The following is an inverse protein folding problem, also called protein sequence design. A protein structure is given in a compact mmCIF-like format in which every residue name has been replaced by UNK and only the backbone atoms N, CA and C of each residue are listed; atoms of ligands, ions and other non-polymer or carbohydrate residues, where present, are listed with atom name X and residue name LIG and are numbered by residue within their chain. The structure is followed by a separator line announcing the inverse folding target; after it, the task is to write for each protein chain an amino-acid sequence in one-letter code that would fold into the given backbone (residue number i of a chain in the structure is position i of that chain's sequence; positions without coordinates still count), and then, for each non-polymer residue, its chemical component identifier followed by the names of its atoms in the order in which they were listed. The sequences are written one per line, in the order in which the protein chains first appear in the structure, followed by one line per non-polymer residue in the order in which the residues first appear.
data_IF_007240921739
#
_entry.id   IF_007240921739
#
_cell.length_a   1.000
_cell.length_b   1.000
_cell.length_c   1.000
_cell.angle_alpha   90.00
_cell.angle_beta   90.00
_cell.angle_gamma   90.00
#
_symmetry.space_group_name_H-M   'P 1'
#
loop_
_entity.id
_entity.type
_entity.pdbx_description
1 polymer ?
#
# COMPACT_ATOMS: atom_id res chain seq x y z
N UNK A 1 -4.81 -30.81 2.30
CA UNK A 1 -4.82 -30.24 1.10
C UNK A 1 -3.88 -29.09 1.97
N UNK A 2 -2.71 -29.05 1.71
CA UNK A 2 -2.19 -27.79 1.52
C UNK A 2 -2.34 -26.50 0.45
N UNK A 3 -2.96 -26.38 0.74
CA UNK A 3 -3.76 -24.66 -0.36
C UNK A 3 -2.43 -24.07 -0.96
N UNK A 4 -2.41 -24.62 -2.23
CA UNK A 4 -0.97 -23.65 -2.93
C UNK A 4 -1.56 -22.42 -3.01
N UNK A 5 -0.51 -21.50 -2.03
CA UNK A 5 -0.77 -19.99 -2.17
C UNK A 5 -1.68 -19.58 -3.20
N UNK A 6 -2.64 -19.37 -3.71
CA UNK A 6 -3.05 -18.46 -4.90
C UNK A 6 -2.64 -16.93 -4.28
N UNK A 7 -1.79 -15.89 -5.00
CA UNK A 7 -1.77 -14.80 -4.63
C UNK A 7 -2.45 -13.70 -5.20
N UNK A 8 -3.40 -13.15 -4.70
CA UNK A 8 -4.42 -12.17 -5.74
C UNK A 8 -3.99 -10.99 -6.15
N UNK A 9 -3.56 -10.86 -6.67
CA UNK A 9 -3.11 -9.07 -7.36
C UNK A 9 -5.04 -8.71 -8.07
N UNK A 10 -4.66 -7.09 -7.30
CA UNK A 10 -5.76 -6.00 -8.36
C UNK A 10 -4.78 -5.24 -9.10
N UNK A 11 -5.07 -5.10 -10.26
CA UNK A 11 -5.06 -3.74 -11.29
C UNK A 11 -5.49 -2.21 -10.78
N UNK A 12 -4.81 -1.82 -10.34
CA UNK A 12 -4.87 -0.46 -9.70
C UNK A 12 -4.24 0.27 -11.26
N UNK A 13 -5.06 1.93 -11.25
CA UNK A 13 -4.61 2.88 -11.94
C UNK A 13 -4.58 3.78 -10.89
N UNK A 14 -3.33 4.27 -10.10
CA UNK A 14 -2.79 5.49 -9.24
C UNK A 14 -2.81 7.16 -10.02
N UNK A 15 -3.72 7.51 -9.55
CA UNK A 15 -3.46 8.90 -10.08
C UNK A 15 -2.51 9.77 -8.95
N UNK A 16 -1.41 10.11 -9.72
CA UNK A 16 0.21 10.82 -9.25
C UNK A 16 -0.45 12.51 -8.71
N UNK A 17 0.51 13.46 -7.44
CA UNK A 17 0.09 14.33 -7.63
C UNK A 17 0.26 15.39 -8.71
N UNK A 18 1.36 15.14 -9.84
CA UNK A 18 1.68 15.84 -10.96
C UNK A 18 0.59 15.52 -12.04
N UNK A 19 -0.76 15.00 -11.93
CA UNK A 19 -1.86 14.89 -12.56
C UNK A 19 -1.86 13.85 -13.79
N UNK A 20 -0.64 13.15 -13.28
CA UNK A 20 -0.59 11.62 -14.48
C UNK A 20 -1.27 10.31 -14.15
N UNK A 21 -1.08 9.17 -14.26
CA UNK A 21 -1.55 8.19 -13.81
C UNK A 21 -0.45 6.70 -13.82
N UNK A 22 -0.43 6.05 -13.34
CA UNK A 22 0.38 4.85 -13.37
C UNK A 22 -0.24 3.57 -13.16
N UNK A 23 0.29 2.47 -13.87
CA UNK A 23 -0.66 1.47 -13.55
C UNK A 23 0.22 0.50 -12.76
N UNK A 24 -0.16 -0.29 -11.57
CA UNK A 24 0.34 -1.02 -10.98
C UNK A 24 -0.38 -2.58 -10.20
N UNK A 25 0.00 -3.38 -9.84
CA UNK A 25 -0.84 -4.55 -8.80
C UNK A 25 -0.25 -4.36 -7.59
N UNK A 26 -1.27 -4.06 -6.77
CA UNK A 26 -1.62 -4.42 -5.61
C UNK A 26 -1.63 -5.45 -5.17
N UNK A 27 -1.52 -6.02 -4.20
CA UNK A 27 -1.60 -7.26 -3.14
C UNK A 27 -2.69 -7.07 -2.61
N UNK A 28 -3.67 -7.65 -2.64
CA UNK A 28 -4.61 -8.13 -2.03
C UNK A 28 -4.65 -9.57 -0.82
N UNK A 29 -4.38 -8.88 0.40
CA UNK A 29 -3.90 -9.48 1.64
C UNK A 29 -4.85 -9.16 2.59
N UNK A 30 -5.66 -10.03 3.07
CA UNK A 30 -6.71 -9.89 3.87
C UNK A 30 -6.47 -10.25 5.27
N UNK A 31 -4.87 -10.90 5.11
CA UNK A 31 -4.36 -10.36 6.72
C UNK A 31 -3.40 -10.04 6.89
N UNK A 32 -2.98 -8.21 6.37
CA UNK A 32 -2.86 -6.92 6.55
C UNK A 32 -3.39 -6.43 7.47
N UNK A 33 -3.66 -5.57 8.24
CA UNK A 33 -3.79 -4.97 9.60
C UNK A 33 -4.21 -3.79 8.74
N UNK A 34 -3.91 -3.10 7.56
CA UNK A 34 -4.13 -2.17 7.29
C UNK A 34 -3.69 -2.21 5.94
N UNK A 35 -4.15 -1.15 4.67
CA UNK A 35 -3.05 -0.63 3.62
C UNK A 35 -2.15 -0.01 3.85
N UNK A 36 -1.04 -0.83 2.99
CA UNK A 36 0.18 -0.14 3.46
C UNK A 36 0.35 -0.11 1.59
N UNK A 37 1.91 0.97 1.49
CA UNK A 37 3.05 1.06 0.29
C UNK A 37 4.08 1.35 0.59
N UNK A 38 4.71 0.78 -0.31
CA UNK A 38 6.78 0.62 -0.04
C UNK A 38 6.89 2.12 0.06
N UNK A 39 7.96 2.27 0.62
CA UNK A 39 8.36 3.69 0.80
C UNK A 39 9.48 4.22 -0.29
N UNK A 40 9.63 2.90 -0.56
CA UNK A 40 10.98 4.08 -1.80
C UNK A 40 9.65 4.10 -3.14
N UNK A 41 8.64 3.39 -3.51
CA UNK A 41 7.58 3.74 -4.44
C UNK A 41 6.78 5.53 -3.87
N UNK A 42 6.30 5.12 -2.93
CA UNK A 42 5.77 6.67 -2.21
C UNK A 42 6.46 7.97 -3.04
N UNK A 43 8.20 7.37 -2.45
CA UNK A 43 8.87 8.95 -2.68
C UNK A 43 9.16 8.63 -4.29
N UNK A 44 9.17 7.82 -5.08
CA UNK A 44 8.86 8.15 -6.83
C UNK A 44 8.44 8.73 -7.15
N UNK A 45 7.06 8.13 -6.21
CA UNK A 45 5.47 8.75 -7.21
C UNK A 45 5.35 10.16 -6.16
N UNK A 46 6.32 10.20 -5.63
CA UNK A 46 6.24 11.93 -4.88
C UNK A 46 5.27 12.10 -4.25
N UNK A 47 4.40 11.14 -3.29
CA UNK A 47 2.77 11.15 -2.84
C UNK A 47 3.21 12.20 -1.81
N UNK A 48 2.01 13.10 -1.55
CA UNK A 48 2.51 13.66 -0.14
C UNK A 48 1.83 12.73 0.81
N UNK A 49 3.17 13.18 1.71
CA UNK A 49 3.08 12.42 2.82
C UNK A 49 2.69 13.48 4.39
N UNK A 50 1.98 12.94 5.24
CA UNK A 50 1.63 13.42 6.40
C UNK A 50 1.86 12.28 7.84
N UNK A 51 2.94 13.43 8.82
CA UNK A 51 3.06 12.99 10.00
C UNK A 51 2.30 12.17 10.73
N UNK A 52 2.16 10.88 10.95
CA UNK A 52 0.71 10.15 12.17
C UNK A 52 1.48 10.61 13.54
N UNK A 53 0.35 10.70 14.26
CA UNK A 53 0.33 10.97 15.73
C UNK A 53 1.56 10.39 16.56
N UNK A 54 1.00 8.59 16.33
CA UNK A 54 1.66 7.61 16.96
C UNK A 54 2.21 6.66 15.51
N UNK A 55 3.27 6.43 15.69
CA UNK A 55 4.42 5.56 14.71
C UNK A 55 3.54 4.08 14.87
N UNK A 56 3.37 3.64 13.57
CA UNK A 56 2.86 2.20 13.42
C UNK A 56 4.32 0.91 13.77
N UNK A 57 3.84 0.36 14.49
CA UNK A 57 5.18 -1.06 14.55
C UNK A 57 4.36 -1.89 13.63
N UNK A 58 5.37 -1.97 12.77
CA UNK A 58 4.73 -3.34 11.73
C UNK A 58 4.98 -4.62 12.08
N UNK A 59 4.25 -5.63 12.91
CA UNK A 59 4.90 -6.89 12.23
C UNK A 59 4.38 -7.94 11.66
N UNK A 60 5.01 -8.61 11.13
CA UNK A 60 4.86 -9.62 10.18
C UNK A 60 3.95 -11.31 10.97
N UNK A 61 3.37 -12.04 10.38
CA UNK A 61 2.71 -12.82 11.12
C UNK A 61 3.10 -13.80 12.20
N UNK A 62 4.38 -14.39 11.41
CA UNK A 62 5.49 -15.34 12.54
C UNK A 62 6.16 -14.00 14.18
N UNK A 63 5.53 -12.47 13.98
CA UNK A 63 6.12 -12.35 15.13
C UNK A 63 7.09 -11.35 14.79
N UNK A 64 7.95 -11.18 13.62
CA UNK A 64 9.35 -10.64 13.32
C UNK A 64 8.69 -8.99 13.08
N UNK A 65 9.87 -8.15 13.10
CA UNK A 65 9.64 -6.80 12.85
C UNK A 65 9.57 -6.84 11.44
N UNK A 66 8.41 -5.45 10.60
CA UNK A 66 8.68 -5.64 9.45
C UNK A 66 10.26 -5.11 8.98
N UNK A 67 10.35 -5.69 7.45
CA UNK A 67 11.91 -5.03 7.09
C UNK A 67 12.22 -3.59 6.93
N UNK A 68 10.85 -2.85 6.36
CA UNK A 68 10.89 -1.04 6.26
C UNK A 68 10.65 -0.71 7.77
N UNK A 69 10.83 -1.50 8.91
CA UNK A 69 10.38 -0.84 10.10
C UNK A 69 9.10 -0.30 10.48
N UNK A 70 8.97 1.11 10.69
CA UNK A 70 8.13 1.59 11.68
C UNK A 70 7.44 2.80 10.83
N UNK A 71 6.34 2.45 10.18
CA UNK A 71 5.32 3.60 9.90
C UNK A 71 5.32 4.75 10.33
N UNK A 72 5.73 6.16 9.92
CA UNK A 72 5.61 7.23 10.45
C UNK A 72 4.94 7.93 9.98
N UNK A 73 4.52 7.80 8.70
CA UNK A 73 3.73 8.89 7.93
C UNK A 73 2.93 8.04 7.31
N UNK A 74 1.23 8.76 6.62
CA UNK A 74 0.48 8.54 5.83
C UNK A 74 0.19 9.10 4.97
N UNK A 75 -0.65 8.45 3.64
CA UNK A 75 -0.64 9.30 2.27
C UNK A 75 -1.91 8.73 2.00
N UNK A 76 -2.34 9.58 1.20
CA UNK A 76 -4.24 9.56 0.35
C UNK A 76 -3.74 9.06 -0.87
N UNK A 77 -4.01 7.60 -1.19
CA UNK A 77 -4.24 7.67 -2.76
C UNK A 77 -5.03 7.19 -3.07
N UNK A 78 -5.31 8.36 -4.54
CA UNK A 78 -6.23 8.20 -5.46
C UNK A 78 -5.83 6.98 -6.14
N UNK A 79 -7.17 5.86 -6.09
CA UNK A 79 -6.90 4.60 -6.99
C UNK A 79 -8.19 4.71 -7.90
N UNK A 80 -8.21 4.34 -9.20
CA UNK A 80 -8.99 3.45 -10.04
C UNK A 80 -8.70 2.03 -9.99
N UNK A 81 -10.17 1.30 -9.72
CA UNK A 81 -10.23 -0.42 -9.87
C UNK A 81 -11.18 -0.86 -10.91
N UNK A 82 -10.86 -0.98 -11.83
CA UNK A 82 -12.07 -1.68 -12.32
C UNK A 82 -13.39 -0.49 -13.13
N UNK A 83 -13.10 0.31 -13.78
CA UNK A 83 -13.77 1.42 -13.78
C UNK A 83 -13.84 2.54 -12.83
N UNK A 84 -13.66 1.97 -11.26
CA UNK A 84 -14.29 3.06 -10.22
C UNK A 84 -13.74 3.64 -9.35
N UNK A 85 -13.74 5.05 -9.21
CA UNK A 85 -12.80 6.01 -8.46
C UNK A 85 -12.48 5.57 -6.88
N UNK A 86 -11.43 5.66 -6.15
CA UNK A 86 -11.88 5.26 -5.00
C UNK A 86 -10.56 5.92 -4.13
N UNK A 87 -10.54 6.12 -2.79
CA UNK A 87 -9.30 7.36 -2.16
C UNK A 87 -9.26 6.25 -0.93
N UNK A 88 -7.97 5.32 -0.99
CA UNK A 88 -7.25 4.68 -0.53
C UNK A 88 -5.98 5.47 1.25
#
# INVERSE_FOLDING_TARGET
AVSKNKIIYLPLIIHLPNNQTTNTLALLDSGAGGNFIDPELSNEWKLPKCPIDKPLHIVNANGSTNKSGIATHECILHIKINGRKMQL
#
